data_IF_171358134891
#
_entry.id   IF_171358134891
#
_cell.length_a   1.000
_cell.length_b   1.000
_cell.length_c   1.000
_cell.angle_alpha   90.00
_cell.angle_beta   90.00
_cell.angle_gamma   90.00
#
_symmetry.space_group_name_H-M   'P 1'
#
loop_
_entity.id
_entity.type
_entity.pdbx_description
1 polymer ?
#
# COMPACT_ATOMS: atom_id res chain seq x y z
N UNK A 1 -2.41 8.85 -21.76
CA UNK A 1 -1.96 9.87 -21.93
C UNK A 1 -0.93 10.40 -20.95
N UNK A 2 -0.97 9.57 -19.78
CA UNK A 2 0.12 9.48 -18.57
C UNK A 2 1.07 8.68 -18.27
N UNK A 3 1.07 7.92 -19.48
CA UNK A 3 2.11 6.79 -19.27
C UNK A 3 3.64 7.71 -20.47
N UNK A 4 3.01 8.03 -21.39
CA UNK A 4 3.75 8.87 -22.05
C UNK A 4 4.80 9.51 -21.53
N UNK A 5 4.25 10.42 -20.95
CA UNK A 5 4.28 11.51 -20.39
C UNK A 5 6.05 11.10 -18.88
N UNK A 6 5.71 10.17 -18.38
CA UNK A 6 6.52 9.15 -17.44
C UNK A 6 7.75 8.92 -18.21
N UNK A 7 7.61 8.11 -19.35
CA UNK A 7 8.76 7.53 -20.17
C UNK A 7 9.48 9.00 -20.47
N UNK A 8 8.78 9.65 -21.07
CA UNK A 8 9.75 11.27 -21.50
C UNK A 8 10.38 11.68 -20.43
N UNK A 9 9.86 11.89 -18.86
CA UNK A 9 10.49 12.23 -18.02
C UNK A 9 11.84 11.26 -17.64
N UNK A 10 11.59 9.86 -17.39
CA UNK A 10 12.76 8.80 -17.59
C UNK A 10 13.70 9.18 -18.39
N UNK A 11 13.68 9.32 -19.69
CA UNK A 11 14.73 9.48 -20.78
C UNK A 11 15.00 10.84 -20.40
N UNK A 12 14.48 11.52 -20.46
CA UNK A 12 15.27 13.09 -19.48
C UNK A 12 16.04 13.16 -18.75
N UNK A 13 15.62 12.07 -17.20
CA UNK A 13 16.89 12.46 -16.17
C UNK A 13 17.82 11.04 -16.91
N UNK A 14 17.95 10.37 -17.44
CA UNK A 14 19.19 9.28 -17.86
C UNK A 14 20.11 10.37 -18.50
N UNK A 15 19.28 11.45 -19.22
CA UNK A 15 20.16 12.37 -20.46
C UNK A 15 21.44 12.65 -19.32
N UNK A 16 20.60 13.68 -18.50
CA UNK A 16 21.09 14.75 -17.45
C UNK A 16 21.91 13.64 -16.34
N UNK A 17 22.11 12.46 -16.36
CA UNK A 17 22.95 11.63 -15.64
C UNK A 17 24.46 10.88 -16.64
N UNK A 18 23.97 11.02 -17.31
CA UNK A 18 24.73 10.52 -18.62
C UNK A 18 25.93 12.19 -19.23
N UNK A 19 24.94 13.52 -18.88
CA UNK A 19 25.59 14.49 -18.79
C UNK A 19 26.53 15.03 -17.79
N UNK A 20 26.81 14.29 -16.80
CA UNK A 20 27.28 14.85 -15.42
C UNK A 20 28.78 14.24 -15.61
N UNK A 21 29.54 14.74 -15.80
CA UNK A 21 31.00 15.15 -15.88
C UNK A 21 31.65 14.59 -14.31
N UNK A 22 30.82 14.67 -13.20
CA UNK A 22 31.21 15.05 -11.89
C UNK A 22 31.29 13.67 -11.34
N UNK A 23 32.17 12.62 -10.96
CA UNK A 23 32.30 11.27 -10.34
C UNK A 23 31.29 11.25 -8.95
N UNK A 24 31.84 12.29 -8.35
CA UNK A 24 31.15 12.95 -6.77
C UNK A 24 29.84 12.91 -6.95
N UNK A 25 29.27 13.38 -7.77
CA UNK A 25 27.87 13.66 -8.23
C UNK A 25 26.88 12.66 -8.45
N UNK A 26 28.21 11.60 -9.56
CA UNK A 26 27.55 10.38 -9.88
C UNK A 26 27.60 9.22 -8.70
N UNK A 27 28.53 9.35 -7.87
CA UNK A 27 28.71 8.74 -6.75
C UNK A 27 27.41 9.00 -5.48
N UNK A 28 27.51 10.04 -5.49
CA UNK A 28 25.93 10.23 -4.68
C UNK A 28 24.70 10.00 -4.94
N UNK A 29 24.90 9.57 -6.54
CA UNK A 29 23.45 9.84 -7.13
C UNK A 29 23.06 8.33 -6.88
N UNK A 30 24.18 7.34 -6.82
CA UNK A 30 24.32 6.22 -7.14
C UNK A 30 23.54 5.15 -5.98
N UNK A 31 24.14 5.82 -4.60
CA UNK A 31 24.22 6.15 -3.69
C UNK A 31 22.76 6.20 -2.85
N UNK A 32 21.67 7.29 -3.65
CA UNK A 32 20.68 7.78 -3.52
C UNK A 32 19.92 6.98 -4.00
N UNK A 33 20.17 6.11 -5.14
CA UNK A 33 19.18 5.57 -5.95
C UNK A 33 18.92 4.13 -5.22
N UNK A 34 20.58 3.62 -4.82
CA UNK A 34 20.68 2.47 -4.12
C UNK A 34 20.25 2.57 -3.06
N UNK A 35 19.76 3.35 -2.02
CA UNK A 35 18.71 3.31 -1.04
C UNK A 35 17.43 3.74 -1.34
N UNK A 36 17.06 4.21 -2.07
CA UNK A 36 15.49 4.28 -2.44
C UNK A 36 15.36 2.69 -3.07
N UNK A 37 15.96 1.89 -3.56
CA UNK A 37 15.84 0.88 -4.08
C UNK A 37 15.99 -0.28 -2.84
N UNK A 38 16.38 -0.11 -1.79
CA UNK A 38 16.80 -0.70 -0.71
C UNK A 38 15.27 -0.06 0.15
N UNK A 39 14.84 0.84 0.12
CA UNK A 39 13.84 1.02 1.10
C UNK A 39 12.77 0.46 0.25
N UNK A 40 12.71 0.45 -1.26
CA UNK A 40 11.52 -0.28 -2.12
C UNK A 40 11.51 -1.74 -1.73
N UNK A 41 12.47 -2.35 -1.39
CA UNK A 41 12.86 -3.89 -0.83
C UNK A 41 12.63 -3.67 0.57
N UNK A 42 13.09 -2.76 1.19
CA UNK A 42 12.30 -2.86 2.71
C UNK A 42 11.30 -2.79 3.04
N UNK A 43 10.40 -2.01 2.39
CA UNK A 43 8.95 -1.73 1.66
C UNK A 43 8.22 -3.29 1.18
N UNK A 44 9.05 -3.95 0.79
CA UNK A 44 8.66 -5.21 -0.20
C UNK A 44 8.81 -6.55 1.32
N UNK A 45 9.66 -6.33 1.65
CA UNK A 45 10.50 -7.32 2.72
C UNK A 45 9.64 -6.89 4.05
N UNK A 46 9.57 -5.78 4.56
CA UNK A 46 8.85 -5.43 5.70
C UNK A 46 7.82 -4.36 5.52
N UNK A 47 6.54 -4.67 4.83
CA UNK A 47 5.59 -4.79 5.84
C UNK A 47 6.07 -5.74 7.27
N UNK A 48 6.54 -5.34 8.26
CA UNK A 48 6.13 -4.80 9.25
C UNK A 48 6.49 -3.72 10.55
N UNK A 49 6.06 -2.37 10.84
CA UNK A 49 6.50 -2.04 11.43
C UNK A 49 6.00 -1.11 12.74
N UNK A 50 5.00 -1.80 12.75
CA UNK A 50 4.15 -1.65 14.64
C UNK A 50 3.64 -0.19 14.52
N UNK A 51 2.64 0.30 14.55
CA UNK A 51 1.55 0.44 15.52
C UNK A 51 1.55 -0.53 16.72
N UNK A 52 2.14 -1.68 17.38
CA UNK A 52 1.50 -2.21 18.17
C UNK A 52 0.33 -3.42 18.02
N UNK A 53 1.02 -4.19 18.15
CA UNK A 53 0.55 -6.11 18.30
C UNK A 53 1.07 -7.32 18.10
N UNK A 54 1.16 -8.06 19.28
CA UNK A 54 2.05 -9.23 19.26
C UNK A 54 0.71 -10.41 18.62
N UNK A 55 0.20 -10.52 17.75
CA UNK A 55 -0.47 -11.41 16.96
C UNK A 55 0.04 -12.49 16.91
N UNK A 56 -0.39 -13.87 17.16
CA UNK A 56 -0.41 -15.40 16.50
C UNK A 56 0.09 -15.49 14.81
N UNK A 57 0.66 -15.93 14.35
CA UNK A 57 1.05 -16.18 12.80
C UNK A 57 -0.40 -16.74 12.43
N UNK A 58 -1.75 -16.49 12.41
CA UNK A 58 -2.61 -16.69 11.76
C UNK A 58 -2.31 -16.39 10.37
N UNK A 59 -2.61 -17.62 9.38
CA UNK A 59 -2.51 -17.46 8.07
C UNK A 59 -3.34 -15.72 8.01
N UNK A 60 -2.63 -15.67 6.63
CA UNK A 60 -3.38 -14.78 6.26
C UNK A 60 -4.37 -14.76 5.18
N UNK A 61 -5.26 -14.55 5.34
CA UNK A 61 -6.69 -14.96 4.35
C UNK A 61 -6.35 -14.32 2.82
N UNK A 62 -6.78 -15.40 2.08
CA UNK A 62 -6.19 -15.80 0.90
C UNK A 62 -7.08 -14.48 -0.09
N UNK A 63 -6.54 -14.42 -1.50
CA UNK A 63 -7.28 -13.30 -2.19
C UNK A 63 -8.71 -13.46 -2.24
N UNK A 64 -9.21 -15.00 -2.47
CA UNK A 64 -10.52 -15.42 -3.00
C UNK A 64 -11.56 -14.73 -1.41
N UNK A 65 -11.06 -15.35 -0.12
CA UNK A 65 -11.78 -14.74 1.06
C UNK A 65 -11.94 -13.31 1.10
N UNK A 66 -11.01 -12.38 0.88
CA UNK A 66 -11.26 -10.86 0.60
C UNK A 66 -12.02 -10.53 -0.09
N UNK A 67 -11.93 -10.60 -0.88
CA UNK A 67 -12.63 -10.36 -2.13
C UNK A 67 -14.82 -10.91 -2.13
N UNK A 68 -14.78 -12.01 -1.40
CA UNK A 68 -15.88 -12.47 -0.96
C UNK A 68 -16.56 -11.29 0.34
N UNK A 69 -15.33 -11.42 1.24
CA UNK A 69 -15.55 -10.49 2.07
C UNK A 69 -16.57 -9.15 1.86
N UNK A 70 -15.73 -8.76 0.88
CA UNK A 70 -15.85 -7.56 0.16
C UNK A 70 -16.92 -7.29 -0.27
N UNK A 71 -17.32 -7.76 -1.15
CA UNK A 71 -18.33 -8.24 -1.64
C UNK A 71 -19.69 -8.32 -0.61
N UNK A 72 -19.41 -9.33 -0.33
CA UNK A 72 -20.36 -9.03 1.22
C UNK A 72 -21.00 -7.99 1.92
N UNK A 73 -19.71 -6.97 2.27
CA UNK A 73 -19.54 -5.88 2.68
C UNK A 73 -20.51 -4.52 1.67
N UNK A 74 -20.31 -4.58 0.85
CA UNK A 74 -20.97 -4.13 -0.19
C UNK A 74 -22.21 -4.54 -0.26
N UNK A 75 -23.01 -5.52 0.00
CA UNK A 75 -24.52 -6.01 -0.07
C UNK A 75 -24.88 -5.57 0.99
N UNK A 76 -24.43 -5.61 2.64
CA UNK A 76 -24.85 -4.88 3.54
C UNK A 76 -24.71 -3.57 3.68
N UNK A 77 -23.91 -3.14 3.01
CA UNK A 77 -24.19 -1.55 2.93
C UNK A 77 -25.30 -0.84 2.22
N UNK A 78 -25.63 -2.18 0.99
CA UNK A 78 -26.43 -1.71 0.48
C UNK A 78 -27.69 -1.77 1.21
N UNK A 79 -28.20 -2.12 2.05
CA UNK A 79 -29.23 -3.09 2.58
C UNK A 79 -29.03 -1.74 3.98
N UNK A 80 -28.05 -1.09 4.45
CA UNK A 80 -28.02 -0.19 5.19
C UNK A 80 -28.65 0.94 4.29
N UNK A 81 -28.34 1.57 3.13
CA UNK A 81 -28.75 2.88 2.66
C UNK A 81 -30.39 2.49 2.27
N UNK A 82 -30.39 1.32 1.98
CA UNK A 82 -32.23 0.79 1.87
C UNK A 82 -32.58 1.44 2.95
N UNK A 83 -33.00 0.80 4.10
CA UNK A 83 -32.93 1.25 5.68
C UNK A 83 -33.68 -0.05 6.10
N UNK A 84 -33.03 -0.93 5.16
CA UNK A 84 -33.64 -2.40 5.41
C UNK A 84 -32.68 -3.37 6.75
N UNK A 85 -31.45 -2.99 7.06
CA UNK A 85 -30.85 -3.53 7.87
C UNK A 85 -30.88 -2.94 9.29
N UNK A 86 -31.41 -4.11 9.62
CA UNK A 86 -31.56 -3.66 11.13
C UNK A 86 -30.04 -3.66 12.08
N UNK A 87 -29.56 -2.40 12.31
CA UNK A 87 -28.68 -1.87 13.62
C UNK A 87 -29.40 -2.81 15.38
N UNK A 88 -27.95 -3.31 15.90
CA UNK A 88 -28.26 -3.68 17.09
C UNK A 88 -27.98 -2.16 17.73
N UNK A 89 -28.53 -1.84 19.03
CA UNK A 89 -28.20 -0.39 19.22
C UNK A 89 -27.04 -0.43 20.02
N UNK A 90 -25.77 0.47 20.24
CA UNK A 90 -24.03 0.40 20.48
C UNK A 90 -24.27 -0.42 22.13
N UNK A 91 -25.27 0.33 23.16
CA UNK A 91 -25.29 -0.24 24.37
C UNK A 91 -25.46 -2.26 24.33
N UNK A 92 -26.18 -2.82 23.21
CA UNK A 92 -25.92 -4.11 23.25
C UNK A 92 -24.54 -4.70 22.88
N UNK A 93 -23.77 -3.95 22.10
CA UNK A 93 -22.83 -4.33 21.58
C UNK A 93 -21.44 -4.52 22.87
N UNK A 94 -21.89 -3.14 23.45
CA UNK A 94 -20.84 -2.82 24.61
C UNK A 94 -21.15 -4.06 25.96
N UNK A 95 -21.88 -4.16 26.04
CA UNK A 95 -22.19 -5.41 26.87
C UNK A 95 -21.96 -6.86 26.35
N UNK A 96 -21.93 -7.19 25.08
CA UNK A 96 -21.38 -8.26 24.79
C UNK A 96 -20.03 -8.45 24.41
N UNK A 97 -18.69 -7.17 24.98
CA UNK A 97 -17.41 -7.21 25.10
C UNK A 97 -16.86 -7.23 26.55
#
# INVERSE_FOLDING_TARGET
MTTTTLESLQNEVIRDVLNVSDVHILKKLKNFLRCEERKKHEYAASQPASAVASEEAEPYMTKEEILTNFDQACKELKLNLEGKLEFKPAEELLNEL
#
